data_IF_599499034094
#
_entry.id   IF_599499034094
#
_cell.length_a   1.000
_cell.length_b   1.000
_cell.length_c   1.000
_cell.angle_alpha   90.00
_cell.angle_beta   90.00
_cell.angle_gamma   90.00
#
_symmetry.space_group_name_H-M   'P 1'
#
loop_
_entity.id
_entity.type
_entity.pdbx_description
1 polymer ?
#
# COMPACT_ATOMS: atom_id res chain seq x y z
N UNK A 1 -9.91 -1.99 -10.24
CA UNK A 1 -11.45 -1.90 -9.13
C UNK A 1 -11.49 -0.93 -7.78
N UNK A 2 -9.95 -0.58 -7.03
CA UNK A 2 -10.04 0.85 -6.36
C UNK A 2 -9.65 1.96 -6.84
N UNK A 3 -8.99 2.07 -8.01
CA UNK A 3 -9.34 3.12 -8.45
C UNK A 3 -10.30 3.55 -9.09
N UNK A 4 -11.41 2.63 -9.24
CA UNK A 4 -12.54 2.65 -10.04
C UNK A 4 -13.63 3.56 -9.38
N UNK A 5 -13.74 2.46 -7.50
CA UNK A 5 -14.90 2.87 -6.83
C UNK A 5 -13.96 4.43 -6.49
N UNK A 6 -12.96 4.42 -6.10
CA UNK A 6 -12.40 5.86 -5.90
C UNK A 6 -12.56 7.09 -6.66
N UNK A 7 -12.75 6.94 -7.76
CA UNK A 7 -13.75 8.05 -9.36
C UNK A 7 -14.72 8.93 -8.75
N UNK A 8 -15.25 7.69 -7.89
CA UNK A 8 -17.22 8.10 -6.98
C UNK A 8 -17.15 7.42 -6.08
N UNK A 9 -16.39 8.10 -4.59
CA UNK A 9 -16.64 7.46 -3.61
C UNK A 9 -17.56 7.30 -3.01
N UNK A 10 -18.65 8.14 -3.23
CA UNK A 10 -20.22 7.91 -2.65
C UNK A 10 -20.92 7.15 -3.29
N UNK A 11 -20.62 6.59 -4.67
CA UNK A 11 -21.49 5.13 -4.96
C UNK A 11 -21.16 3.93 -5.17
N UNK A 12 -22.16 3.32 -5.08
CA UNK A 12 -22.10 1.78 -4.49
C UNK A 12 -22.48 1.01 -5.56
N UNK A 13 -21.40 0.09 -6.10
CA UNK A 13 -21.41 -0.29 -7.23
C UNK A 13 -21.62 -2.15 -7.20
N UNK A 14 -22.16 -2.72 -7.51
CA UNK A 14 -22.74 -4.48 -7.74
C UNK A 14 -21.61 -4.84 -8.69
N UNK A 15 -20.68 -6.06 -8.09
CA UNK A 15 -19.72 -6.78 -8.72
C UNK A 15 -20.47 -7.21 -10.12
N UNK A 16 -21.48 -7.14 -10.53
CA UNK A 16 -22.18 -7.08 -12.32
C UNK A 16 -21.58 -6.07 -12.78
N UNK A 17 -21.90 -4.60 -12.24
CA UNK A 17 -21.46 -3.23 -12.98
C UNK A 17 -19.77 -3.34 -12.59
N UNK A 18 -19.30 -3.58 -11.95
CA UNK A 18 -17.65 -3.53 -11.52
C UNK A 18 -16.57 -4.18 -13.08
N UNK A 19 -17.64 -5.88 -12.77
CA UNK A 19 -17.16 -6.53 -14.16
C UNK A 19 -16.89 -6.06 -15.23
N UNK A 20 -18.35 -5.63 -15.87
CA UNK A 20 -18.74 -4.83 -16.88
C UNK A 20 -17.44 -3.69 -17.41
N UNK A 21 -18.05 -2.28 -16.13
CA UNK A 21 -16.97 -1.35 -16.57
C UNK A 21 -15.67 -1.68 -16.52
N UNK A 22 -14.73 -2.70 -16.09
CA UNK A 22 -13.66 -2.83 -15.73
C UNK A 22 -12.86 -4.22 -16.93
N UNK A 23 -14.16 -4.99 -17.78
CA UNK A 23 -13.57 -5.81 -18.48
C UNK A 23 -12.78 -7.25 -17.98
N UNK A 24 -13.15 -7.22 -16.53
CA UNK A 24 -12.92 -8.52 -15.82
C UNK A 24 -14.07 -9.75 -15.15
N UNK A 25 -13.94 -10.72 -15.38
CA UNK A 25 -14.65 -11.99 -15.07
C UNK A 25 -15.15 -11.52 -13.61
N UNK A 26 -16.25 -11.91 -13.49
CA UNK A 26 -17.31 -11.60 -12.44
C UNK A 26 -16.98 -12.54 -11.22
N UNK A 27 -16.29 -13.59 -11.48
CA UNK A 27 -15.84 -14.42 -10.31
C UNK A 27 -14.47 -13.87 -9.88
N UNK A 28 -13.57 -13.29 -10.32
CA UNK A 28 -12.39 -12.71 -10.07
C UNK A 28 -12.68 -11.20 -9.26
N UNK A 29 -13.94 -10.47 -9.69
CA UNK A 29 -14.25 -9.19 -9.03
C UNK A 29 -14.77 -9.55 -8.02
N UNK A 30 -15.52 -10.47 -7.42
CA UNK A 30 -16.05 -10.87 -6.26
C UNK A 30 -14.72 -11.39 -5.26
N UNK A 31 -13.56 -12.14 -5.69
CA UNK A 31 -12.51 -12.65 -5.19
C UNK A 31 -12.16 -11.53 -4.66
N UNK A 32 -12.13 -10.54 -5.66
CA UNK A 32 -11.18 -9.71 -5.19
C UNK A 32 -11.91 -8.51 -3.82
N UNK A 33 -12.77 -7.69 -4.34
CA UNK A 33 -14.03 -7.44 -3.28
C UNK A 33 -13.83 -8.14 -2.18
N UNK A 34 -14.43 -9.09 -1.73
CA UNK A 34 -13.87 -10.06 -0.55
C UNK A 34 -12.76 -9.70 0.19
N UNK A 35 -11.87 -9.43 -0.58
CA UNK A 35 -10.22 -9.61 0.30
C UNK A 35 -10.00 -7.83 0.15
N UNK A 36 -10.49 -7.40 -0.40
CA UNK A 36 -10.55 -6.01 -0.06
C UNK A 36 -11.26 -4.78 1.14
N UNK A 37 -12.08 -6.37 1.31
CA UNK A 37 -13.27 -5.84 2.40
C UNK A 37 -12.64 -6.02 4.03
N UNK A 38 -12.02 -7.40 3.44
CA UNK A 38 -11.50 -7.99 4.71
C UNK A 38 -10.10 -6.98 5.25
N UNK A 39 -9.15 -6.35 4.50
CA UNK A 39 -8.30 -5.30 4.91
C UNK A 39 -9.05 -4.45 4.38
N UNK A 40 -10.47 -3.54 4.51
CA UNK A 40 -10.47 -2.25 4.97
C UNK A 40 -10.99 -1.16 4.13
N UNK A 41 -10.86 -1.98 2.85
CA UNK A 41 -10.17 -0.60 1.87
C UNK A 41 -11.86 -0.51 1.10
N UNK A 42 -12.75 -1.63 1.02
CA UNK A 42 -13.83 -0.99 0.32
C UNK A 42 -15.11 -1.68 1.59
N UNK A 43 -16.50 -0.76 1.81
CA UNK A 43 -17.35 -1.10 2.21
C UNK A 43 -18.42 -1.43 1.84
N UNK A 44 -19.11 -2.71 2.05
CA UNK A 44 -20.18 -3.60 1.33
C UNK A 44 -21.51 -3.36 2.40
N UNK A 45 -22.42 -3.32 1.46
CA UNK A 45 -24.28 -2.82 1.82
C UNK A 45 -24.93 -3.47 0.83
N UNK A 46 -25.41 -4.92 1.15
CA UNK A 46 -26.30 -5.59 0.46
C UNK A 46 -25.31 -6.10 -1.04
N UNK A 47 -26.15 -5.83 -1.76
CA UNK A 47 -25.44 -5.81 -2.97
C UNK A 47 -24.11 -5.44 -3.80
N UNK A 48 -24.02 -4.07 -3.07
CA UNK A 48 -23.43 -2.68 -3.33
C UNK A 48 -22.09 -2.69 -3.11
N UNK A 49 -20.78 -2.78 -3.26
CA UNK A 49 -19.61 -2.05 -2.37
C UNK A 49 -18.81 -0.97 -3.10
N UNK A 50 -18.30 -0.05 -2.49
CA UNK A 50 -17.82 1.75 -2.54
C UNK A 50 -16.41 1.45 -2.13
N UNK A 51 -15.77 2.36 -1.99
CA UNK A 51 -14.36 2.48 -1.43
C UNK A 51 -14.92 2.76 -0.26
N UNK A 52 -13.73 2.47 0.92
CA UNK A 52 -13.88 3.09 2.47
C UNK A 52 -12.74 4.15 1.69
N UNK A 53 -13.10 5.69 1.95
CA UNK A 53 -12.38 6.77 1.76
C UNK A 53 -10.97 7.28 2.64
N UNK A 54 -11.49 6.71 4.33
CA UNK A 54 -10.33 6.52 4.87
C UNK A 54 -9.26 5.78 4.79
N UNK A 55 -9.54 4.18 4.60
CA UNK A 55 -8.23 3.85 4.14
C UNK A 55 -7.76 3.92 2.91
N UNK A 56 -8.57 4.46 2.08
CA UNK A 56 -8.43 4.87 0.61
C UNK A 56 -6.93 5.99 0.63
N UNK A 57 -7.38 6.77 1.41
CA UNK A 57 -6.38 8.24 1.16
C UNK A 57 -5.02 7.32 2.05
N UNK A 58 -5.06 7.35 3.31
CA UNK A 58 -4.29 6.17 4.10
C UNK A 58 -3.08 5.97 3.39
N UNK A 59 -3.42 5.16 2.53
CA UNK A 59 -2.86 4.35 1.40
C UNK A 59 -2.45 5.71 0.39
N UNK A 60 -2.97 6.03 -0.49
CA UNK A 60 -2.73 6.68 -1.32
C UNK A 60 -1.64 7.98 -0.65
N UNK A 61 -1.90 7.86 0.62
CA UNK A 61 -0.78 9.13 1.04
C UNK A 61 0.52 8.93 1.30
N UNK A 62 0.65 7.52 2.08
CA UNK A 62 1.75 6.84 1.50
C UNK A 62 2.63 6.55 0.86
N UNK A 63 1.45 6.00 -0.27
CA UNK A 63 2.46 5.82 -1.77
C UNK A 63 2.96 7.28 -2.33
N UNK A 64 2.41 8.41 -1.99
CA UNK A 64 3.07 9.66 -2.59
C UNK A 64 3.84 9.90 -1.59
N UNK A 65 4.02 9.39 -0.21
CA UNK A 65 5.23 9.41 0.53
C UNK A 65 6.72 9.24 0.31
N UNK A 66 6.07 7.83 -0.08
CA UNK A 66 7.64 6.51 -0.46
C UNK A 66 7.99 6.90 -1.48
N UNK A 67 7.05 7.45 -2.68
CA UNK A 67 7.42 8.17 -4.20
C UNK A 67 8.65 9.50 -3.84
N UNK A 68 7.68 10.58 -3.31
CA UNK A 68 8.65 12.05 -2.75
C UNK A 68 9.83 11.47 -2.12
N UNK A 69 9.74 10.64 -0.80
CA UNK A 69 11.00 9.97 -0.56
C UNK A 69 12.34 9.81 -1.51
N UNK A 70 11.56 8.80 -2.21
CA UNK A 70 12.89 8.02 -3.06
C UNK A 70 12.75 9.11 -4.36
N UNK A 71 11.99 9.99 -4.73
CA UNK A 71 12.55 11.09 -5.82
C UNK A 71 13.65 12.07 -4.98
N UNK A 72 13.34 12.60 -3.64
CA UNK A 72 14.28 13.45 -2.84
C UNK A 72 16.14 12.87 -2.75
N UNK A 73 15.83 10.76 -2.76
CA UNK A 73 17.13 10.51 -2.19
C UNK A 73 17.62 10.40 -3.76
N UNK A 74 16.71 10.47 -4.72
CA UNK A 74 17.15 9.93 -6.25
C UNK A 74 18.81 10.36 -6.77
N UNK A 75 19.84 9.28 -6.93
CA UNK A 75 20.75 9.35 -7.21
C UNK A 75 22.07 10.17 -6.20
N UNK A 76 21.53 9.81 -5.03
CA UNK A 76 22.56 10.28 -3.75
C UNK A 76 23.44 8.87 -3.35
N UNK A 77 24.28 9.05 -2.42
CA UNK A 77 24.99 8.20 -2.14
C UNK A 77 24.29 6.51 -1.81
N UNK A 78 23.38 6.40 -1.31
CA UNK A 78 22.69 4.96 -1.20
C UNK A 78 21.64 4.56 -2.08
N UNK A 79 21.66 5.54 -2.83
CA UNK A 79 20.54 4.92 -4.36
C UNK A 79 22.21 4.47 -5.58
N UNK A 80 23.00 5.38 -5.23
CA UNK A 80 23.84 4.75 -6.72
C UNK A 80 24.49 3.47 -6.18
N UNK A 81 24.94 3.22 -4.61
CA UNK A 81 25.54 2.10 -4.23
C UNK A 81 24.74 0.89 -3.33
N UNK A 82 24.29 -0.18 -4.27
CA UNK A 82 23.39 -0.90 -3.86
C UNK A 82 23.53 -1.85 -2.46
N UNK A 83 24.75 -1.92 -2.58
CA UNK A 83 26.12 -2.60 -1.55
C UNK A 83 26.10 -1.67 -0.21
N UNK A 84 25.92 -0.81 0.05
CA UNK A 84 26.24 0.32 0.78
C UNK A 84 26.04 -0.24 2.14
N UNK A 85 25.40 -1.48 2.77
CA UNK A 85 25.44 -2.25 4.00
C UNK A 85 26.37 -3.19 4.36
N UNK A 86 27.40 -3.83 2.96
CA UNK A 86 28.26 -4.71 2.52
C UNK A 86 29.90 -4.74 3.77
N UNK A 87 29.41 -3.74 4.38
CA UNK A 87 30.54 -3.23 4.86
C UNK A 87 29.87 -2.55 6.67
N UNK A 88 29.12 -2.42 6.76
CA UNK A 88 28.30 -2.60 8.13
C UNK A 88 28.45 -3.56 8.90
N UNK A 89 29.15 -3.09 10.43
CA UNK A 89 28.95 -4.28 11.24
C UNK A 89 27.54 -4.36 11.95
N UNK A 90 27.44 -6.28 12.22
CA UNK A 90 26.25 -6.41 12.75
C UNK A 90 25.63 -5.49 14.31
N UNK A 91 24.49 -6.06 14.18
CA UNK A 91 23.83 -4.46 14.98
C UNK A 91 24.13 -5.32 16.61
N UNK A 92 24.48 -6.29 16.46
CA UNK A 92 24.84 -7.07 18.23
C UNK A 92 26.34 -6.72 18.43
N UNK A 93 27.30 -6.26 17.56
CA UNK A 93 28.67 -6.33 17.95
C UNK A 93 28.71 -4.72 18.65
N UNK A 94 27.86 -3.48 18.52
CA UNK A 94 27.92 -2.74 19.27
C UNK A 94 27.52 -2.78 20.93
N UNK A 95 27.46 -3.82 21.06
CA UNK A 95 27.23 -3.97 23.10
C UNK A 95 28.06 -4.16 23.53
N UNK A 96 29.34 -4.21 23.23
CA UNK A 96 30.26 -4.37 24.13
C UNK A 96 31.63 -3.32 24.49
N UNK A 97 31.14 -2.00 24.29
CA UNK A 97 31.73 -1.04 24.06
C UNK A 97 32.05 0.35 25.41
N UNK A 98 30.61 -0.31 26.25
CA UNK A 98 30.15 0.55 27.14
C UNK A 98 30.38 -0.13 28.64
N UNK A 99 30.68 -0.98 29.05
CA UNK A 99 31.28 -1.93 29.82
C UNK A 99 32.63 -2.00 30.59
N UNK A 100 33.06 -0.41 30.87
CA UNK A 100 34.61 -0.81 31.40
C UNK A 100 34.50 0.28 31.58
N UNK A 101 34.91 1.23 32.38
CA UNK A 101 34.80 2.02 33.38
C UNK A 101 34.55 2.11 34.72
N UNK A 102 35.15 1.66 35.46
CA UNK A 102 34.96 2.52 37.14
C UNK A 102 36.40 2.82 37.12
#
# INVERSE_FOLDING_TARGET
ILRFLAATPETGYRAGEIAEALDIPRGSVGTTLSRLHNQGFVRHKGEYWAINPDAYDAHTASLIGLAAVSEQFEGDYYDENPDWDANLPDLDEYEDVDSGAE
#
